data_IF_464259249572
#
_entry.id   IF_464259249572
#
_cell.length_a   1.000
_cell.length_b   1.000
_cell.length_c   1.000
_cell.angle_alpha   90.00
_cell.angle_beta   90.00
_cell.angle_gamma   90.00
#
_symmetry.space_group_name_H-M   'P 1'
#
loop_
_entity.id
_entity.type
_entity.pdbx_description
1 polymer ?
#
# COMPACT_ATOMS: atom_id res chain seq x y z
N UNK A 1 -52.69 -4.17 -3.73
CA UNK A 1 -51.52 -2.99 -3.84
C UNK A 1 -51.32 -2.38 -4.79
N UNK A 2 -52.11 -2.47 -6.07
CA UNK A 2 -52.05 -2.14 -7.62
C UNK A 2 -52.59 -0.91 -7.20
N UNK A 3 -53.72 -0.73 -6.52
CA UNK A 3 -54.54 0.41 -6.63
C UNK A 3 -54.61 1.62 -5.57
N UNK A 4 -53.30 1.06 -4.90
CA UNK A 4 -52.78 2.09 -4.04
C UNK A 4 -51.81 2.91 -4.58
N UNK A 5 -50.78 2.08 -5.47
CA UNK A 5 -49.88 2.43 -6.17
C UNK A 5 -50.34 2.99 -7.10
N UNK A 6 -51.05 3.02 -7.96
CA UNK A 6 -52.09 3.56 -8.74
C UNK A 6 -52.39 4.85 -8.19
N UNK A 7 -52.84 5.17 -7.10
CA UNK A 7 -53.55 6.59 -6.19
C UNK A 7 -52.07 7.35 -6.01
N UNK A 8 -51.36 6.73 -5.89
CA UNK A 8 -50.23 7.37 -5.46
C UNK A 8 -49.58 8.09 -6.72
N UNK A 9 -49.45 7.29 -8.06
CA UNK A 9 -48.98 8.01 -8.98
C UNK A 9 -50.14 8.45 -9.97
N UNK A 10 -51.35 8.72 -9.59
CA UNK A 10 -52.33 9.37 -10.30
C UNK A 10 -51.89 10.55 -10.10
N UNK A 11 -51.22 11.21 -9.48
CA UNK A 11 -51.12 12.43 -9.29
C UNK A 11 -50.11 13.03 -9.80
N UNK A 12 -48.98 12.05 -10.43
CA UNK A 12 -47.97 11.68 -11.34
C UNK A 12 -48.84 11.71 -12.66
N UNK A 13 -49.90 11.43 -13.16
CA UNK A 13 -50.29 10.76 -14.50
C UNK A 13 -51.71 11.56 -14.68
N UNK A 14 -52.08 12.43 -13.90
CA UNK A 14 -53.56 12.74 -13.91
C UNK A 14 -53.98 14.28 -14.39
N UNK A 15 -52.82 14.95 -14.24
CA UNK A 15 -52.75 16.73 -14.43
C UNK A 15 -51.63 17.19 -15.59
N UNK A 16 -52.02 17.44 -16.71
CA UNK A 16 -51.43 17.20 -17.94
C UNK A 16 -49.74 17.80 -17.63
N UNK A 17 -48.94 16.44 -18.24
CA UNK A 17 -47.37 16.50 -18.14
C UNK A 17 -47.05 18.28 -17.93
N UNK A 18 -46.32 18.24 -16.58
CA UNK A 18 -45.96 19.88 -16.26
C UNK A 18 -44.83 19.90 -17.01
N UNK A 19 -44.60 20.46 -18.21
CA UNK A 19 -43.56 20.26 -19.06
C UNK A 19 -42.76 21.51 -18.34
N UNK A 20 -43.26 22.46 -18.07
CA UNK A 20 -42.85 23.38 -16.93
C UNK A 20 -41.92 22.83 -16.33
N UNK A 21 -42.41 21.69 -15.18
CA UNK A 21 -41.39 21.59 -13.80
C UNK A 21 -40.35 20.89 -14.64
N UNK A 22 -41.26 20.18 -15.58
CA UNK A 22 -40.09 19.09 -16.59
C UNK A 22 -38.72 19.86 -17.13
N UNK A 23 -38.88 20.57 -18.17
CA UNK A 23 -38.10 22.10 -17.86
C UNK A 23 -36.74 22.80 -17.08
N UNK A 24 -37.89 22.90 -15.77
CA UNK A 24 -37.48 23.42 -14.64
C UNK A 24 -36.26 22.41 -14.34
N UNK A 25 -36.89 21.12 -14.10
CA UNK A 25 -35.99 20.01 -13.97
C UNK A 25 -34.74 19.91 -14.81
N UNK A 26 -35.05 19.96 -15.98
CA UNK A 26 -33.78 19.91 -17.06
C UNK A 26 -32.40 21.02 -17.32
N UNK A 27 -33.48 22.05 -16.24
CA UNK A 27 -32.53 23.21 -16.72
C UNK A 27 -31.90 23.25 -15.55
N UNK A 28 -31.96 22.65 -14.16
CA UNK A 28 -31.35 22.43 -13.35
C UNK A 28 -30.40 21.33 -13.20
N UNK A 29 -30.91 20.36 -14.07
CA UNK A 29 -30.02 19.52 -14.27
C UNK A 29 -28.52 20.12 -15.03
N UNK A 30 -28.69 20.58 -16.45
CA UNK A 30 -27.79 20.98 -17.21
C UNK A 30 -26.68 22.32 -15.91
N UNK A 31 -27.53 23.00 -14.99
CA UNK A 31 -26.86 23.91 -14.26
C UNK A 31 -26.21 22.70 -13.44
N UNK A 32 -26.67 22.21 -12.91
CA UNK A 32 -25.92 20.55 -11.69
C UNK A 32 -24.46 20.20 -12.80
N UNK A 33 -24.82 19.75 -13.58
CA UNK A 33 -23.76 19.43 -14.39
C UNK A 33 -22.67 20.23 -14.59
N UNK A 34 -23.11 21.27 -15.28
CA UNK A 34 -21.97 22.41 -15.17
C UNK A 34 -21.09 22.91 -14.24
N UNK A 35 -22.16 22.62 -12.47
CA UNK A 35 -21.78 23.22 -11.47
C UNK A 35 -20.26 22.12 -11.23
N UNK A 36 -20.86 20.68 -11.60
CA UNK A 36 -19.94 19.82 -11.07
C UNK A 36 -18.62 19.97 -11.75
N UNK A 37 -18.46 19.94 -13.49
CA UNK A 37 -17.18 20.70 -13.62
C UNK A 37 -16.81 21.51 -13.29
N UNK A 38 -17.56 22.84 -12.86
CA UNK A 38 -16.37 23.65 -12.36
C UNK A 38 -15.98 23.26 -10.91
N UNK A 39 -16.79 22.86 -10.03
CA UNK A 39 -15.80 22.43 -8.42
C UNK A 39 -15.16 21.50 -8.80
N UNK A 40 -14.80 20.65 -9.80
CA UNK A 40 -13.73 19.75 -9.86
C UNK A 40 -12.64 20.72 -10.31
N UNK A 41 -12.80 21.56 -11.68
CA UNK A 41 -11.80 22.34 -11.87
C UNK A 41 -11.22 22.96 -10.85
N UNK A 42 -11.98 23.95 -10.14
CA UNK A 42 -11.69 24.82 -9.46
C UNK A 42 -11.51 24.20 -7.26
N UNK A 43 -12.21 23.37 -7.35
CA UNK A 43 -12.00 22.39 -6.24
C UNK A 43 -11.90 20.92 -6.12
N UNK A 44 -10.57 20.68 -6.96
CA UNK A 44 -9.95 19.32 -7.16
C UNK A 44 -10.40 18.60 -5.75
N UNK A 45 -10.95 17.67 -5.59
CA UNK A 45 -10.98 17.08 -4.70
C UNK A 45 -9.30 16.34 -4.31
N UNK A 46 -9.16 16.71 -2.87
CA UNK A 46 -7.69 15.85 -2.27
C UNK A 46 -7.99 14.83 -2.47
N UNK A 47 -8.09 14.02 -3.33
CA UNK A 47 -7.80 12.50 -3.21
C UNK A 47 -6.63 12.30 -2.63
N UNK A 48 -6.45 12.35 -1.27
CA UNK A 48 -4.93 12.00 -0.52
C UNK A 48 -4.98 10.24 -0.59
N UNK A 49 -4.22 9.68 -1.77
CA UNK A 49 -3.49 8.32 -1.75
C UNK A 49 -2.61 8.98 -0.48
N UNK A 50 -2.69 9.05 0.69
CA UNK A 50 -1.73 9.42 2.14
C UNK A 50 -1.56 8.06 2.59
N UNK A 51 -2.64 7.48 2.47
CA UNK A 51 -2.18 6.26 3.43
C UNK A 51 -2.23 5.11 1.89
N UNK A 52 -1.39 4.56 1.97
CA UNK A 52 -0.81 3.47 1.60
C UNK A 52 -1.33 2.70 2.57
N UNK A 53 -2.59 1.54 2.51
CA UNK A 53 -3.18 0.38 3.28
C UNK A 53 -2.05 0.07 3.93
N UNK A 54 -2.24 0.17 5.22
CA UNK A 54 -1.27 -0.56 6.10
C UNK A 54 -0.75 -1.89 6.03
N UNK A 55 -1.38 -3.03 4.92
CA UNK A 55 -0.85 -4.02 4.44
C UNK A 55 0.26 -4.04 3.73
N UNK A 56 0.12 -2.73 2.40
CA UNK A 56 1.47 -2.55 1.92
C UNK A 56 2.55 -1.85 2.82
N UNK A 57 2.27 -0.92 3.98
CA UNK A 57 3.21 -0.71 4.59
C UNK A 57 4.11 -1.32 5.75
N UNK A 58 3.68 -2.79 5.64
CA UNK A 58 3.79 -3.73 6.27
C UNK A 58 5.41 -4.37 5.81
N UNK A 59 4.42 -4.50 4.27
CA UNK A 59 5.39 -5.39 3.20
C UNK A 59 6.94 -4.48 3.21
N UNK A 60 6.85 -3.33 2.96
CA UNK A 60 7.81 -2.19 2.85
C UNK A 60 9.03 -2.84 3.89
N UNK A 61 8.48 -2.69 5.07
CA UNK A 61 9.21 -2.43 6.65
C UNK A 61 9.91 -4.22 6.60
N UNK A 62 9.16 -5.15 6.35
CA UNK A 62 9.83 -6.62 5.92
C UNK A 62 10.85 -6.92 5.02
N UNK A 63 10.33 -6.07 3.97
CA UNK A 63 11.87 -5.69 2.81
C UNK A 63 12.98 -5.23 3.17
N UNK A 64 12.81 -4.33 4.12
CA UNK A 64 13.99 -3.14 4.23
C UNK A 64 14.98 -4.17 6.16
N UNK A 65 13.92 -4.85 6.56
CA UNK A 65 14.82 -6.29 7.54
C UNK A 65 14.95 -7.33 6.43
N UNK A 66 14.93 -7.41 5.61
CA UNK A 66 15.26 -8.27 4.75
C UNK A 66 16.59 -8.20 4.04
N UNK A 67 16.43 -6.71 3.81
CA UNK A 67 17.69 -6.28 2.97
C UNK A 67 18.83 -6.05 4.49
N UNK A 68 18.68 -5.31 5.31
CA UNK A 68 19.71 -5.14 5.79
C UNK A 68 20.29 -6.39 6.73
N UNK A 69 19.75 -7.77 6.99
CA UNK A 69 19.90 -9.35 7.09
C UNK A 69 20.66 -9.42 5.92
N UNK A 70 20.58 -9.02 5.03
CA UNK A 70 21.34 -9.55 3.50
C UNK A 70 22.87 -8.80 3.64
N UNK A 71 22.74 -7.84 4.31
CA UNK A 71 24.00 -6.98 4.22
C UNK A 71 25.25 -7.25 5.54
N UNK A 72 24.29 -7.32 6.68
CA UNK A 72 25.09 -8.24 7.95
C UNK A 72 25.24 -9.77 7.31
N UNK A 73 24.57 -10.03 6.83
CA UNK A 73 25.00 -11.71 6.20
C UNK A 73 26.20 -11.88 5.08
N UNK A 74 26.33 -10.84 4.45
CA UNK A 74 27.70 -10.46 3.46
C UNK A 74 28.90 -10.32 4.29
N UNK A 75 28.45 -9.27 5.35
CA UNK A 75 29.58 -8.53 6.46
C UNK A 75 29.85 -9.83 7.32
N UNK A 76 29.34 -10.65 7.56
CA UNK A 76 29.57 -11.93 8.34
C UNK A 76 30.66 -13.03 7.07
N UNK A 77 30.11 -12.94 6.43
CA UNK A 77 30.64 -13.55 5.53
C UNK A 77 31.89 -13.58 4.47
N UNK A 78 31.88 -12.02 4.75
CA UNK A 78 33.32 -11.32 4.31
C UNK A 78 34.33 -11.69 5.39
N UNK A 79 33.99 -11.55 6.48
CA UNK A 79 35.06 -11.98 8.10
C UNK A 79 35.28 -13.25 7.51
N UNK A 80 34.57 -14.57 7.61
CA UNK A 80 34.76 -15.83 7.69
C UNK A 80 35.88 -16.33 6.14
N UNK A 81 35.43 -15.55 5.17
CA UNK A 81 36.70 -16.01 4.76
C UNK A 81 38.01 -15.42 4.50
N UNK A 82 38.41 -14.08 4.98
CA UNK A 82 39.56 -13.52 5.65
C UNK A 82 39.86 -14.74 6.17
N UNK A 83 39.51 -15.45 7.39
CA UNK A 83 39.63 -16.22 8.11
C UNK A 83 39.96 -17.64 7.66
N UNK A 84 39.62 -17.71 6.73
CA UNK A 84 40.14 -18.97 5.68
C UNK A 84 41.67 -18.83 4.70
N UNK A 85 41.37 -17.63 4.41
CA UNK A 85 42.41 -17.00 3.72
C UNK A 85 44.04 -17.37 4.74
N UNK A 86 43.61 -16.61 6.05
CA UNK A 86 44.77 -16.81 7.17
C UNK A 86 44.98 -18.48 7.53
N UNK A 87 43.65 -19.11 7.13
CA UNK A 87 44.33 -21.14 7.43
C UNK A 87 44.65 -21.13 6.57
N UNK A 88 44.86 -21.10 5.03
CA UNK A 88 45.91 -21.52 3.97
C UNK A 88 47.36 -20.98 4.18
N UNK A 89 47.08 -19.77 4.96
CA UNK A 89 48.40 -19.61 5.41
C UNK A 89 48.85 -20.42 6.65
N UNK A 90 48.70 -20.89 7.31
CA UNK A 90 49.03 -21.43 8.54
C UNK A 90 48.85 -20.75 9.79
N UNK A 91 48.34 -19.28 9.70
CA UNK A 91 48.65 -17.89 10.73
C UNK A 91 47.45 -17.78 11.57
N UNK A 92 46.24 -19.15 11.95
CA UNK A 92 45.92 -19.11 12.74
C UNK A 92 46.17 -19.24 13.76
N UNK A 93 45.67 -18.26 14.79
CA UNK A 93 45.77 -17.91 16.37
C UNK A 93 44.85 -18.88 17.09
N UNK A 94 44.86 -18.79 18.50
CA UNK A 94 43.70 -19.77 19.41
C UNK A 94 42.42 -18.89 19.68
N UNK A 95 42.46 -16.98 19.26
CA UNK A 95 42.11 -16.00 19.69
C UNK A 95 40.64 -16.07 18.04
N UNK A 96 41.46 -16.41 17.10
CA UNK A 96 40.99 -16.43 15.60
C UNK A 96 39.80 -17.25 16.01
N UNK A 97 40.17 -18.69 16.49
CA UNK A 97 38.76 -19.66 16.49
C UNK A 97 37.93 -19.43 17.06
N UNK A 98 37.68 -18.32 18.52
CA UNK A 98 37.03 -18.33 19.22
C UNK A 98 36.11 -17.31 18.30
N UNK A 99 36.55 -16.76 17.34
CA UNK A 99 35.65 -15.75 16.57
C UNK A 99 35.07 -16.08 15.29
N UNK A 100 35.88 -17.13 14.74
CA UNK A 100 34.84 -17.94 14.02
C UNK A 100 33.92 -18.37 14.35
N UNK A 101 33.65 -19.27 15.29
CA UNK A 101 32.84 -19.89 16.26
C UNK A 101 31.94 -19.22 16.16
N UNK A 102 31.93 -17.68 17.01
CA UNK A 102 31.05 -16.62 17.00
C UNK A 102 30.40 -15.92 15.72
N UNK A 103 31.09 -16.02 14.42
CA UNK A 103 30.66 -15.69 13.30
C UNK A 103 29.71 -16.81 12.80
N UNK A 104 30.38 -18.18 12.97
CA UNK A 104 29.86 -19.39 12.52
C UNK A 104 27.77 -19.09 13.26
N UNK A 105 28.26 -19.19 14.67
CA UNK A 105 26.87 -19.02 15.05
C UNK A 105 26.18 -17.84 14.96
N UNK A 106 26.80 -16.54 14.76
CA UNK A 106 25.80 -15.72 14.21
C UNK A 106 24.86 -15.74 12.69
N UNK A 107 25.94 -16.17 11.68
CA UNK A 107 25.61 -16.69 10.53
C UNK A 107 24.48 -17.74 10.48
N UNK A 108 24.56 -18.79 11.47
CA UNK A 108 23.08 -19.88 11.50
C UNK A 108 22.15 -19.30 11.91
N UNK A 109 22.16 -18.06 12.74
CA UNK A 109 21.30 -17.18 13.45
C UNK A 109 20.54 -16.60 12.35
N UNK A 110 21.31 -15.63 11.74
CA UNK A 110 21.05 -14.81 10.38
C UNK A 110 20.33 -15.46 9.38
N UNK A 111 20.26 -16.99 9.06
CA UNK A 111 20.39 -18.08 8.80
C UNK A 111 18.69 -18.55 8.92
N UNK A 112 18.61 -18.91 9.75
CA UNK A 112 17.51 -19.55 10.23
C UNK A 112 16.41 -18.73 11.18
N UNK A 113 16.25 -17.38 11.50
CA UNK A 113 15.47 -16.40 11.73
C UNK A 113 14.44 -16.30 10.65
N UNK A 114 13.55 -16.16 10.33
CA UNK A 114 12.35 -15.98 9.31
C UNK A 114 12.81 -14.64 8.84
#
# INVERSE_FOLDING_TARGET
MKERIDSLLSWANEQNRPKKILIYFLVFLVLSGIFAVVREIYFPPKVTLTSIPNFYAQSDKEKEKFHLKEARLEKVMKELHSFQEKEKMKSLTKNDSMRIEYLYNEYKKLKNEP
#
